data_IF_427530244214
#
_entry.id   IF_427530244214
#
_cell.length_a   1.000
_cell.length_b   1.000
_cell.length_c   1.000
_cell.angle_alpha   90.00
_cell.angle_beta   90.00
_cell.angle_gamma   90.00
#
_symmetry.space_group_name_H-M   'P 1'
#
loop_
_entity.id
_entity.type
_entity.pdbx_description
1 polymer ?
#
# COMPACT_ATOMS: atom_id res chain seq x y z
N UNK A 1 29.27 8.33 39.06
CA UNK A 1 28.74 7.29 39.68
C UNK A 1 27.61 7.49 37.85
N UNK A 2 27.87 7.17 37.00
CA UNK A 2 27.56 7.42 35.44
C UNK A 2 28.15 6.48 34.57
N UNK A 3 27.68 5.21 34.82
CA UNK A 3 27.97 4.41 33.93
C UNK A 3 26.54 3.27 33.84
N UNK A 4 25.66 3.86 33.30
CA UNK A 4 23.93 3.14 33.63
C UNK A 4 23.42 3.54 32.16
N UNK A 5 24.04 3.46 31.24
CA UNK A 5 23.49 4.20 29.89
C UNK A 5 23.75 2.81 28.60
N UNK A 6 24.44 2.01 29.34
CA UNK A 6 24.87 1.26 27.95
C UNK A 6 24.58 -0.32 28.50
N UNK A 7 23.11 -0.51 27.92
CA UNK A 7 22.31 -1.97 27.86
C UNK A 7 20.93 -1.11 27.13
N UNK A 8 20.85 -0.77 25.90
CA UNK A 8 19.59 -1.40 24.70
C UNK A 8 20.29 -2.35 24.00
N UNK A 9 19.92 -3.89 24.40
CA UNK A 9 19.58 -5.05 23.69
C UNK A 9 18.77 -4.90 22.47
N UNK A 10 18.60 -4.70 21.57
CA UNK A 10 18.23 -4.73 20.11
C UNK A 10 17.75 -6.25 20.30
N UNK A 11 17.19 -7.10 20.97
CA UNK A 11 16.68 -8.00 20.74
C UNK A 11 15.55 -7.89 19.21
N UNK A 12 15.22 -9.05 18.11
CA UNK A 12 14.40 -8.91 17.35
C UNK A 12 13.49 -9.27 17.93
N UNK A 13 12.70 -8.28 17.94
CA UNK A 13 10.81 -8.82 18.26
C UNK A 13 10.27 -9.31 17.15
N UNK A 14 10.76 -11.09 16.87
CA UNK A 14 9.53 -11.23 16.19
C UNK A 14 8.52 -10.77 16.59
N UNK A 15 7.57 -10.15 16.13
CA UNK A 15 5.83 -9.91 15.84
C UNK A 15 5.09 -11.37 15.65
N UNK A 16 5.08 -11.93 17.28
CA UNK A 16 4.25 -12.95 16.49
C UNK A 16 2.51 -12.72 16.41
N UNK A 17 2.13 -13.65 15.18
CA UNK A 17 0.57 -13.30 15.26
C UNK A 17 -0.13 -13.20 16.04
N UNK A 18 -0.65 -12.10 16.50
CA UNK A 18 -1.89 -11.83 17.48
C UNK A 18 -3.47 -12.60 17.33
N UNK A 19 -3.45 -14.22 17.57
CA UNK A 19 -4.65 -14.63 17.63
C UNK A 19 -5.59 -13.58 17.83
N UNK A 20 -6.01 -12.60 16.70
CA UNK A 20 -7.69 -12.38 16.36
C UNK A 20 -8.72 -12.99 16.86
N UNK A 21 -9.33 -12.28 17.94
CA UNK A 21 -10.65 -13.12 18.36
C UNK A 21 -11.91 -12.20 17.58
N UNK A 22 -12.42 -13.18 16.58
CA UNK A 22 -13.30 -12.76 15.91
C UNK A 22 -14.67 -12.42 16.36
N UNK A 23 -15.11 -11.18 16.61
CA UNK A 23 -16.32 -10.57 16.82
C UNK A 23 -17.29 -10.50 15.26
N UNK A 24 -18.22 -11.06 15.34
CA UNK A 24 -18.93 -11.39 13.67
C UNK A 24 -19.75 -9.94 13.54
N UNK A 25 -19.68 -9.31 14.45
CA UNK A 25 -20.79 -7.67 13.79
C UNK A 25 -19.63 -7.12 13.15
N UNK A 26 -18.22 -6.57 13.45
CA UNK A 26 -17.38 -5.81 13.07
C UNK A 26 -16.65 -5.98 11.48
N UNK A 27 -17.02 -7.40 10.78
CA UNK A 27 -16.36 -7.80 9.59
C UNK A 27 -16.67 -7.03 8.86
N UNK A 28 -17.94 -6.34 8.27
CA UNK A 28 -17.78 -5.36 7.49
C UNK A 28 -17.40 -4.15 6.96
N UNK A 29 -17.28 -3.40 7.88
CA UNK A 29 -16.25 -2.28 8.08
C UNK A 29 -14.61 -2.56 8.21
N UNK A 30 -14.24 -3.34 8.23
CA UNK A 30 -13.31 -4.14 8.68
C UNK A 30 -11.69 -4.25 7.05
N UNK A 31 -12.66 -4.98 6.67
CA UNK A 31 -12.44 -4.90 4.83
C UNK A 31 -12.71 -4.21 3.97
N UNK A 32 -13.77 -3.20 4.53
CA UNK A 32 -13.58 -1.84 3.84
C UNK A 32 -12.36 -0.81 3.86
N UNK A 33 -11.80 -1.31 4.92
CA UNK A 33 -10.39 -0.46 5.36
C UNK A 33 -9.51 -1.36 4.74
N UNK A 34 -9.14 -2.46 4.23
CA UNK A 34 -8.43 -2.86 4.03
C UNK A 34 -7.64 -2.67 2.59
N UNK A 35 -6.30 -2.86 2.22
CA UNK A 35 -5.79 -2.58 1.09
C UNK A 35 -4.80 -4.18 0.75
N UNK A 36 -4.49 -4.64 -0.31
CA UNK A 36 -3.96 -5.74 -0.72
C UNK A 36 -3.43 -4.97 -1.77
N UNK A 37 -1.65 -5.18 -1.37
CA UNK A 37 -0.52 -4.96 -2.33
C UNK A 37 0.57 -6.14 -2.73
N UNK A 38 0.89 -6.14 -4.05
CA UNK A 38 1.75 -6.88 -4.59
C UNK A 38 2.64 -6.28 -5.17
N UNK A 39 4.40 -6.39 -4.47
CA UNK A 39 5.69 -6.09 -5.07
C UNK A 39 5.59 -6.44 -6.54
N UNK A 40 5.91 -5.84 -7.43
CA UNK A 40 6.00 -6.61 -9.23
C UNK A 40 7.49 -6.46 -9.28
N UNK A 41 8.35 -7.73 -8.63
CA UNK A 41 9.95 -8.57 -8.60
C UNK A 41 10.16 -9.60 -8.47
N UNK A 42 10.77 -10.02 -9.15
CA UNK A 42 11.45 -11.16 -8.45
C UNK A 42 12.23 -11.78 -7.83
N UNK A 43 12.87 -10.45 -6.81
CA UNK A 43 14.10 -9.98 -6.08
C UNK A 43 13.60 -10.35 -4.08
N UNK A 44 14.00 -10.57 -3.53
CA UNK A 44 13.97 -11.21 -2.56
C UNK A 44 13.54 -9.38 -1.91
N UNK A 45 12.51 -9.02 -1.13
CA UNK A 45 11.98 -7.62 0.10
C UNK A 45 12.41 -8.27 1.30
N UNK A 46 13.01 -6.86 2.02
CA UNK A 46 13.22 -6.77 3.07
C UNK A 46 11.57 -6.16 3.61
N UNK A 47 10.69 -6.91 4.46
CA UNK A 47 9.65 -6.52 4.89
C UNK A 47 9.45 -5.44 5.64
N UNK A 48 10.79 -5.60 6.74
CA UNK A 48 10.53 -4.63 7.75
C UNK A 48 10.92 -3.30 7.12
N UNK A 49 11.65 -3.05 6.43
CA UNK A 49 11.87 -2.16 5.53
C UNK A 49 10.80 -1.50 4.68
N UNK A 50 10.20 -2.17 4.17
CA UNK A 50 9.19 -2.02 3.39
C UNK A 50 7.73 -1.48 4.21
N UNK A 51 7.75 -2.26 4.65
CA UNK A 51 6.55 -1.22 6.59
C UNK A 51 6.87 -0.29 7.18
N UNK A 52 8.29 -0.01 7.22
CA UNK A 52 8.78 1.43 7.85
C UNK A 52 8.80 2.57 6.77
N UNK A 53 9.06 2.12 5.33
CA UNK A 53 9.28 3.17 4.29
C UNK A 53 8.18 3.41 3.95
N UNK A 54 6.67 2.40 3.70
CA UNK A 54 5.74 2.99 3.52
C UNK A 54 4.52 3.52 4.46
N UNK A 55 5.05 3.32 5.85
CA UNK A 55 4.49 4.27 7.04
C UNK A 55 4.95 5.09 7.23
N UNK A 56 6.14 5.53 6.76
CA UNK A 56 6.75 7.00 6.71
C UNK A 56 6.11 7.64 5.67
N UNK A 57 6.32 7.45 3.66
CA UNK A 57 5.80 8.32 3.37
C UNK A 57 3.93 8.31 3.25
N UNK A 58 3.73 7.49 3.56
CA UNK A 58 1.99 7.45 3.60
C UNK A 58 1.54 8.47 5.13
N UNK A 59 2.09 8.08 6.11
CA UNK A 59 2.14 9.01 6.81
C UNK A 59 0.28 8.98 7.74
N UNK A 60 0.01 7.92 7.51
CA UNK A 60 -1.36 7.70 7.97
C UNK A 60 -2.02 8.06 9.13
N UNK A 61 -3.36 8.89 9.28
CA UNK A 61 -3.65 9.57 10.69
C UNK A 61 -3.38 8.75 11.80
N UNK A 62 -4.16 7.48 11.01
CA UNK A 62 -4.36 6.52 12.50
C UNK A 62 -3.57 5.37 12.50
N UNK A 63 -2.40 5.90 12.01
CA UNK A 63 -0.94 4.46 11.83
C UNK A 63 -2.14 3.50 10.33
N UNK A 64 -1.09 2.26 10.22
CA UNK A 64 -1.69 1.51 9.48
C UNK A 64 -0.69 -0.03 10.08
N UNK A 65 -1.09 -0.98 10.08
CA UNK A 65 -1.19 -2.35 10.30
C UNK A 65 -0.66 -3.12 8.73
N UNK A 66 0.15 -3.58 8.66
CA UNK A 66 1.32 -4.40 7.83
C UNK A 66 0.97 -5.43 7.95
N UNK A 67 0.88 -6.52 7.27
CA UNK A 67 0.72 -7.82 7.36
C UNK A 67 1.37 -8.61 6.28
N UNK A 68 2.57 -9.41 5.81
CA UNK A 68 2.88 -10.21 4.89
C UNK A 68 2.36 -11.34 4.87
N UNK A 69 1.72 -11.72 3.50
CA UNK A 69 0.79 -12.91 2.95
C UNK A 69 1.50 -13.67 2.20
N UNK A 70 3.13 -13.58 1.91
CA UNK A 70 3.17 -14.59 1.38
C UNK A 70 3.40 -14.02 -0.21
N UNK A 71 4.74 -14.36 -0.80
CA UNK A 71 4.73 -14.07 -2.35
C UNK A 71 4.67 -12.49 -2.85
N UNK A 72 5.27 -11.66 -2.23
CA UNK A 72 5.84 -10.51 -2.02
C UNK A 72 4.48 -9.95 -1.80
N UNK A 73 3.32 -10.20 -1.27
CA UNK A 73 1.98 -9.30 -1.12
C UNK A 73 1.90 -9.30 0.64
N UNK A 74 0.93 -8.22 0.59
CA UNK A 74 0.52 -7.59 1.91
C UNK A 74 -0.26 -6.95 1.56
N UNK A 75 -0.91 -7.15 3.21
CA UNK A 75 -2.30 -6.73 3.60
C UNK A 75 -2.25 -5.85 4.43
N UNK A 76 -2.76 -4.46 4.08
CA UNK A 76 -2.16 -3.50 4.63
C UNK A 76 -3.98 -2.72 4.95
N UNK A 77 -4.00 -2.71 6.24
CA UNK A 77 -5.29 -2.07 7.68
C UNK A 77 -5.20 -0.94 7.79
N UNK A 78 -6.04 0.00 7.21
CA UNK A 78 -5.77 1.30 8.03
C UNK A 78 -6.72 1.79 8.56
N UNK A 79 -7.15 2.82 9.64
CA UNK A 79 -7.70 3.18 10.47
C UNK A 79 -8.84 3.95 9.99
N UNK A 80 -8.81 4.96 8.80
CA UNK A 80 -9.31 5.68 8.52
C UNK A 80 -9.36 5.43 6.96
N UNK A 81 -10.69 5.98 6.86
CA UNK A 81 -11.11 5.91 4.76
C UNK A 81 -10.25 7.25 3.67
N UNK A 82 -9.76 8.09 5.04
CA UNK A 82 -8.96 8.91 4.09
C UNK A 82 -7.57 9.10 3.91
N UNK A 83 -7.11 8.03 4.62
CA UNK A 83 -5.87 7.53 4.53
C UNK A 83 -5.74 6.87 3.17
N UNK A 84 -6.88 5.79 2.86
CA UNK A 84 -6.54 4.82 1.98
C UNK A 84 -7.02 5.71 0.80
N UNK A 85 -8.03 6.47 0.64
CA UNK A 85 -7.75 6.95 -0.96
C UNK A 85 -6.99 8.18 -0.84
N UNK A 86 -6.63 8.59 0.42
CA UNK A 86 -4.74 9.01 -0.23
C UNK A 86 -3.78 8.28 -0.60
N UNK A 87 -3.98 7.37 -0.45
CA UNK A 87 -2.57 6.09 -0.86
C UNK A 87 -3.33 5.95 -2.19
N UNK A 88 -4.81 5.95 -2.53
CA UNK A 88 -5.00 5.20 -3.42
C UNK A 88 -4.75 6.50 -4.90
N UNK A 89 -5.25 7.83 -4.31
CA UNK A 89 -5.40 9.01 -5.36
C UNK A 89 -3.41 9.15 -5.86
N UNK A 90 -2.45 8.77 -4.58
CA UNK A 90 -0.97 8.69 -5.10
C UNK A 90 -0.71 8.25 -5.73
N UNK A 91 -1.08 6.97 -5.82
CA UNK A 91 -0.37 6.10 -6.67
C UNK A 91 -0.07 6.58 -7.94
N UNK A 92 0.65 5.66 -9.03
CA UNK A 92 1.74 4.45 -8.57
C UNK A 92 3.01 4.55 -7.32
N UNK A 93 2.69 3.76 -6.54
CA UNK A 93 3.60 3.52 -5.14
C UNK A 93 5.05 2.59 -5.82
N UNK A 94 6.02 2.79 -5.59
CA UNK A 94 7.10 1.86 -5.80
C UNK A 94 8.40 1.82 -4.13
N UNK A 95 8.46 0.79 -4.51
CA UNK A 95 9.41 0.76 -3.39
C UNK A 95 11.07 -0.12 -4.06
N UNK A 96 12.25 0.04 -3.39
CA UNK A 96 13.21 -0.13 -4.15
C UNK A 96 13.76 -0.36 -5.66
N UNK A 97 12.35 0.94 -6.35
CA UNK A 97 12.38 0.37 -7.78
C UNK A 97 11.75 -0.32 -8.12
N UNK A 98 11.03 -1.03 -7.23
CA UNK A 98 10.18 -1.98 -7.97
C UNK A 98 8.73 -1.52 -7.74
N UNK A 99 7.36 -1.64 -8.63
CA UNK A 99 6.29 -1.17 -8.20
C UNK A 99 5.39 -2.02 -7.84
N UNK A 100 4.73 -1.27 -6.95
CA UNK A 100 3.67 -1.78 -6.04
C UNK A 100 2.20 -1.42 -6.52
N UNK A 101 1.48 -2.98 -6.82
CA UNK A 101 0.08 -3.04 -7.42
C UNK A 101 -0.90 -3.17 -6.03
N UNK A 102 -2.32 -2.11 -5.85
CA UNK A 102 -2.88 -2.50 -5.43
C UNK A 102 -4.30 -2.86 -5.55
N UNK A 103 -4.87 -3.18 -4.63
CA UNK A 103 -6.69 -3.75 -4.81
C UNK A 103 -7.28 -3.34 -3.52
N UNK A 104 -8.07 -2.45 -3.45
CA UNK A 104 -8.80 -2.46 -2.26
C UNK A 104 -9.78 -4.53 -2.31
N UNK A 105 -9.87 -4.46 -0.36
CA UNK A 105 -10.61 -5.93 -0.23
C UNK A 105 -11.98 -5.37 -0.12
N UNK A 106 -12.38 -6.66 -1.36
CA UNK A 106 -14.02 -6.70 -1.59
C UNK A 106 -14.37 -7.89 -0.57
N UNK A 107 -15.55 -7.55 0.40
CA UNK A 107 -16.25 -8.69 0.97
C UNK A 107 -16.04 -9.61 0.39
N UNK A 108 -15.95 -10.26 1.29
CA UNK A 108 -15.79 -12.66 0.71
C UNK A 108 -14.42 -12.56 0.01
N UNK A 109 -13.79 -11.78 -0.72
CA UNK A 109 -12.77 -12.27 -1.08
C UNK A 109 -11.19 -12.79 -0.69
N UNK A 110 -10.80 -13.75 -1.30
CA UNK A 110 -9.38 -14.27 -0.45
C UNK A 110 -8.23 -13.23 -0.95
N UNK A 111 -7.89 -12.95 -0.02
CA UNK A 111 -6.48 -11.54 0.17
C UNK A 111 -6.18 -12.12 -1.05
N UNK A 112 -5.36 -13.69 -0.83
CA UNK A 112 -4.36 -14.47 -1.59
C UNK A 112 -4.46 -14.08 -2.85
N UNK A 113 -5.79 -14.65 -3.16
CA UNK A 113 -6.23 -15.27 -4.82
C UNK A 113 -6.51 -13.58 -5.29
N UNK A 114 -6.48 -12.27 -5.28
CA UNK A 114 -7.50 -11.20 -6.28
C UNK A 114 -6.34 -10.83 -7.09
N UNK A 115 -6.35 -10.57 -8.34
CA UNK A 115 -5.79 -10.41 -9.34
C UNK A 115 -4.69 -9.00 -8.90
N UNK A 116 -3.64 -9.00 -9.06
CA UNK A 116 -3.09 -7.55 -8.76
C UNK A 116 -2.09 -7.26 -10.35
N UNK A 117 -2.73 -7.15 -11.08
CA UNK A 117 -2.35 -7.03 -12.45
C UNK A 117 -2.42 -6.06 -13.10
N UNK A 118 -3.04 -4.75 -12.57
CA UNK A 118 -3.56 -3.38 -13.16
C UNK A 118 -3.30 -2.09 -11.58
N UNK A 119 -2.80 -1.15 -12.99
CA UNK A 119 -2.64 -0.26 -11.79
C UNK A 119 -2.66 1.33 -13.08
N UNK A 120 -2.89 2.26 -12.20
CA UNK A 120 -3.34 3.49 -12.91
C UNK A 120 -1.74 4.10 -12.66
N UNK A 121 -1.25 4.66 -14.04
CA UNK A 121 -0.13 5.85 -14.08
C UNK A 121 -0.62 7.62 -14.05
N UNK A 122 0.33 8.41 -13.64
CA UNK A 122 0.11 9.92 -13.65
C UNK A 122 1.13 9.92 -14.91
N UNK A 123 0.20 10.19 -16.48
CA UNK A 123 1.12 10.54 -17.51
C UNK A 123 1.22 12.11 -17.66
N UNK A 124 2.60 12.72 -17.70
CA UNK A 124 2.65 14.54 -18.12
C UNK A 124 3.21 14.50 -19.39
N UNK A 125 2.23 15.07 -19.92
CA UNK A 125 2.10 15.13 -21.32
C UNK A 125 2.54 16.89 -21.79
N UNK A 126 4.28 16.48 -22.45
CA UNK A 126 4.91 17.77 -22.68
C UNK A 126 4.65 18.30 -24.07
N UNK A 127 4.98 20.04 -24.11
CA UNK A 127 4.89 20.40 -25.52
C UNK A 127 3.45 20.51 -26.03
N UNK A 128 2.48 20.21 -25.61
CA UNK A 128 1.04 20.17 -25.91
C UNK A 128 0.49 21.82 -26.64
N UNK A 129 0.37 21.65 -27.91
CA UNK A 129 0.18 23.36 -28.91
C UNK A 129 -1.07 23.65 -27.47
N UNK A 130 -0.89 24.71 -27.62
CA UNK A 130 -1.82 26.12 -26.96
C UNK A 130 -3.22 25.76 -27.21
N UNK A 131 -3.99 25.34 -28.94
CA UNK A 131 -4.86 25.04 -28.98
C UNK A 131 -5.17 23.94 -28.64
N UNK A 132 -4.41 22.99 -27.89
CA UNK A 132 -4.57 21.58 -27.89
C UNK A 132 -5.03 21.14 -26.40
N UNK A 133 -4.83 21.78 -25.42
CA UNK A 133 -5.82 21.99 -23.92
C UNK A 133 -6.68 22.14 -23.86
N UNK A 134 -7.84 20.50 -24.55
CA UNK A 134 -8.74 20.76 -24.72
C UNK A 134 -9.44 19.67 -24.05
N UNK A 135 -10.45 19.46 -22.77
CA UNK A 135 -10.78 18.16 -22.18
C UNK A 135 -11.27 17.16 -23.48
N UNK A 136 -12.03 17.47 -24.57
CA UNK A 136 -11.82 16.65 -25.55
C UNK A 136 -10.53 15.95 -26.34
N UNK A 137 -10.02 16.67 -26.30
CA UNK A 137 -8.52 16.28 -26.87
C UNK A 137 -7.49 15.13 -25.97
N UNK A 138 -8.18 15.95 -24.27
CA UNK A 138 -7.07 15.22 -23.22
C UNK A 138 -8.11 13.53 -23.03
N UNK A 139 -9.21 13.64 -23.29
CA UNK A 139 -10.07 11.92 -23.69
C UNK A 139 -9.08 11.52 -25.24
N UNK A 140 -9.02 12.09 -26.30
CA UNK A 140 -8.56 11.46 -27.66
C UNK A 140 -6.88 10.99 -27.42
N UNK A 141 -6.31 11.84 -26.62
CA UNK A 141 -5.69 11.33 -26.29
C UNK A 141 -4.81 10.16 -25.09
N UNK A 142 -5.65 10.33 -23.85
CA UNK A 142 -5.83 9.00 -23.26
C UNK A 142 -6.22 7.43 -23.62
N UNK A 143 -7.04 7.78 -24.71
CA UNK A 143 -8.05 6.46 -25.41
C UNK A 143 -6.57 6.66 -26.43
N UNK A 144 -5.92 6.73 -26.96
CA UNK A 144 -4.88 6.24 -27.86
C UNK A 144 -3.93 5.97 -27.36
N UNK A 145 -3.54 6.00 -26.03
CA UNK A 145 -2.39 5.29 -25.30
C UNK A 145 -2.90 3.83 -24.50
#
# INVERSE_FOLDING_TARGET
MEAEIANLNLEDEKEEPIPYKRDLHKEDEDYQLCLIGKALTDCVIHFSSLKRTLAYLWHPLGGAIILDLGDKRYLFRFFYEVDIKRVLDEMPWSFNRHLLVFHRLIKGGDPKQIPLNHTYFWIQVHNLPYGAILEGMARKLGDFI
#
